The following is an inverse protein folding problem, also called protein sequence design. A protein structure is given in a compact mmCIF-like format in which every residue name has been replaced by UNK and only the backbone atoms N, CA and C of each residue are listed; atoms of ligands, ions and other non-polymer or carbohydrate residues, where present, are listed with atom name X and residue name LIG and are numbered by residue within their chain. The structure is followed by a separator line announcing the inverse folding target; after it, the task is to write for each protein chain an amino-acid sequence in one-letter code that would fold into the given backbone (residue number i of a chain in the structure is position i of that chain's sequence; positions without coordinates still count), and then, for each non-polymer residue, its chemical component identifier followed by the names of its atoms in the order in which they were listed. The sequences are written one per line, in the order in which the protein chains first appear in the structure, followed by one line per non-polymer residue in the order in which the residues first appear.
data_IF_486858484191
#
_entry.id   IF_486858484191
#
_cell.length_a   1.000
_cell.length_b   1.000
_cell.length_c   1.000
_cell.angle_alpha   90.00
_cell.angle_beta   90.00
_cell.angle_gamma   90.00
#
_symmetry.space_group_name_H-M   'P 1'
#
loop_
_entity.id
_entity.type
_entity.pdbx_description
1 polymer ?
#
# COMPACT_ATOMS: atom_id res chain seq x y z
N UNK A 1 19.46 19.28 17.24
CA UNK A 1 19.26 17.99 16.53
C UNK A 1 18.76 17.89 15.25
N UNK A 2 19.64 17.28 14.28
CA UNK A 2 19.40 17.55 12.84
C UNK A 2 17.72 17.22 12.75
N UNK A 3 16.77 18.10 11.51
CA UNK A 3 15.28 17.68 11.51
C UNK A 3 15.38 16.20 10.92
N UNK A 4 14.44 15.39 11.13
CA UNK A 4 14.05 14.10 10.06
C UNK A 4 12.63 13.97 9.26
N UNK A 5 13.18 13.26 8.43
CA UNK A 5 11.50 13.50 7.50
C UNK A 5 11.21 11.47 7.49
N UNK A 6 10.06 11.35 8.07
CA UNK A 6 9.97 9.83 8.74
C UNK A 6 8.53 9.90 8.08
N UNK A 7 8.87 8.35 7.66
CA UNK A 7 7.64 7.49 7.27
C UNK A 7 7.37 6.24 8.30
N UNK A 8 5.89 6.45 8.06
CA UNK A 8 5.49 5.30 9.04
C UNK A 8 4.16 4.64 7.52
N UNK A 9 3.96 3.66 7.68
CA UNK A 9 3.27 2.12 7.02
C UNK A 9 2.26 2.34 7.73
N UNK A 10 1.14 1.84 6.90
CA UNK A 10 -0.10 2.27 7.45
C UNK A 10 -0.94 0.93 8.68
N UNK A 11 -0.86 -0.40 7.95
CA UNK A 11 -1.26 -1.31 8.00
C UNK A 11 -0.64 -2.95 8.59
N UNK A 12 -0.32 -2.63 9.79
CA UNK A 12 0.33 -3.25 10.99
C UNK A 12 1.54 -2.53 11.29
N UNK A 13 1.42 -1.25 11.20
CA UNK A 13 2.46 -0.31 11.26
C UNK A 13 1.98 0.47 12.13
N UNK A 14 1.38 2.03 11.78
CA UNK A 14 0.59 2.57 12.61
C UNK A 14 -0.71 2.20 13.24
N UNK A 15 -1.59 1.41 12.54
CA UNK A 15 -2.80 0.37 12.98
C UNK A 15 -2.53 -0.68 12.75
N UNK A 16 -3.57 -1.10 13.50
CA UNK A 16 -3.79 -2.77 12.97
C UNK A 16 -4.40 -2.73 11.63
N UNK A 17 -4.20 -4.17 10.75
CA UNK A 17 -4.61 -4.12 9.27
C UNK A 17 -6.15 -3.75 9.00
N UNK A 18 -6.15 -3.17 8.37
CA UNK A 18 -7.64 -2.50 8.25
C UNK A 18 -8.14 -1.51 9.01
N UNK A 19 -7.36 -1.03 10.10
CA UNK A 19 -7.80 -0.03 10.83
C UNK A 19 -7.28 1.23 10.15
N UNK A 20 -8.41 2.48 11.01
CA UNK A 20 -8.45 3.92 10.46
C UNK A 20 -8.25 4.45 11.91
N UNK A 21 -8.10 3.89 12.40
CA UNK A 21 -7.86 5.21 13.87
C UNK A 21 -6.64 4.42 14.71
N UNK A 22 -5.37 5.01 14.31
CA UNK A 22 -3.99 4.64 14.75
C UNK A 22 -3.94 4.86 16.83
N UNK A 23 -3.60 4.28 17.49
CA UNK A 23 -3.10 4.27 18.98
C UNK A 23 -3.20 5.70 19.52
N UNK A 24 -3.58 6.09 20.56
CA UNK A 24 -3.36 7.67 21.20
C UNK A 24 -2.25 7.66 21.24
N UNK A 25 -1.19 6.27 21.89
CA UNK A 25 0.38 6.68 21.82
C UNK A 25 0.94 7.47 20.45
N UNK A 26 0.57 6.76 19.58
CA UNK A 26 1.40 7.06 18.07
C UNK A 26 0.74 8.37 17.46
N UNK A 27 -0.50 8.99 17.94
CA UNK A 27 -0.77 10.50 17.66
C UNK A 27 -0.05 11.01 18.71
N UNK A 28 0.35 10.84 19.62
CA UNK A 28 0.56 11.79 20.34
C UNK A 28 2.57 12.21 20.11
N UNK A 29 3.27 10.71 19.41
CA UNK A 29 4.38 10.67 19.03
C UNK A 29 4.56 11.54 18.18
N UNK A 30 3.39 11.21 16.75
CA UNK A 30 3.41 12.10 15.66
C UNK A 30 3.36 13.59 16.40
N UNK A 31 2.42 13.88 17.03
CA UNK A 31 2.35 15.16 17.47
C UNK A 31 3.96 16.17 17.98
N UNK A 32 4.39 14.96 18.96
CA UNK A 32 5.81 15.07 19.58
C UNK A 32 6.66 15.60 18.61
N UNK A 33 7.21 14.54 17.83
CA UNK A 33 8.01 14.88 16.63
C UNK A 33 7.72 15.52 16.03
N UNK A 34 6.78 16.60 15.34
CA UNK A 34 6.42 17.81 14.83
C UNK A 34 7.06 19.02 15.38
N UNK A 35 6.15 18.60 16.38
CA UNK A 35 7.07 20.26 17.77
C UNK A 35 7.79 20.33 17.47
N UNK A 36 9.34 18.95 17.58
CA UNK A 36 10.52 18.94 17.54
C UNK A 36 11.02 19.56 15.96
N UNK A 37 9.88 19.99 14.74
CA UNK A 37 10.26 19.95 13.72
C UNK A 37 10.79 19.19 12.89
N UNK A 38 10.49 18.16 13.31
CA UNK A 38 10.59 16.84 12.02
C UNK A 38 9.24 16.69 11.45
N UNK A 39 9.57 16.10 10.30
CA UNK A 39 8.35 15.82 9.15
C UNK A 39 7.69 14.36 9.33
N UNK A 40 6.17 13.71 9.06
CA UNK A 40 6.00 12.75 9.45
C UNK A 40 4.69 12.36 8.11
N UNK A 41 5.34 11.36 7.79
CA UNK A 41 4.44 11.13 6.23
C UNK A 41 3.89 9.93 6.48
N UNK A 42 2.47 9.60 5.68
CA UNK A 42 2.50 8.30 5.61
C UNK A 42 2.83 7.53 4.31
N UNK A 43 3.00 6.08 4.47
CA UNK A 43 4.06 5.67 3.32
C UNK A 43 3.09 4.19 3.30
N UNK A 44 1.94 3.87 2.29
CA UNK A 44 1.02 3.29 2.29
C UNK A 44 0.31 2.54 0.63
N UNK A 45 0.48 1.29 0.97
CA UNK A 45 -0.18 0.33 -0.51
C UNK A 45 -1.39 1.30 -0.42
N UNK A 46 -2.02 1.90 0.40
CA UNK A 46 -3.59 2.11 -0.06
C UNK A 46 -3.49 3.43 -0.64
N UNK A 47 -4.57 3.93 -1.33
CA UNK A 47 -5.16 5.00 -1.86
C UNK A 47 -4.90 6.44 -1.55
N UNK A 48 -4.74 7.43 -2.34
CA UNK A 48 -5.19 8.74 -1.48
C UNK A 48 -6.29 8.91 -0.95
N UNK A 49 -7.25 8.48 -0.95
CA UNK A 49 -8.73 8.29 -0.61
C UNK A 49 -9.10 7.57 0.35
N UNK A 50 -8.67 6.76 0.79
CA UNK A 50 -8.31 5.81 1.95
C UNK A 50 -7.50 6.33 2.85
N UNK A 51 -6.62 7.26 2.66
CA UNK A 51 -5.97 7.84 3.59
C UNK A 51 -5.80 8.96 4.39
N UNK A 52 -7.41 9.41 3.75
CA UNK A 52 -7.92 10.61 4.27
C UNK A 52 -8.13 10.93 5.23
N UNK A 53 -8.65 9.76 6.42
CA UNK A 53 -9.31 9.56 7.75
C UNK A 53 -7.93 10.12 8.71
N UNK A 54 -6.73 9.64 8.69
CA UNK A 54 -5.60 9.58 8.77
C UNK A 54 -5.50 11.36 8.61
N UNK A 55 -5.42 12.25 8.23
CA UNK A 55 -4.81 13.87 7.86
C UNK A 55 -5.35 14.26 9.12
N UNK A 56 -6.49 14.26 9.33
CA UNK A 56 -6.45 14.51 10.98
C UNK A 56 -5.56 14.12 12.44
N UNK A 57 -4.92 13.71 11.85
CA UNK A 57 -3.73 13.34 12.67
C UNK A 57 -2.55 13.87 12.68
N UNK A 58 -2.37 14.66 11.55
CA UNK A 58 -1.26 15.79 11.40
C UNK A 58 -0.45 15.57 10.57
N UNK A 59 -0.44 14.33 9.50
CA UNK A 59 0.68 14.12 8.63
C UNK A 59 0.89 15.10 8.05
N UNK A 60 2.38 15.88 7.50
CA UNK A 60 2.59 16.27 6.82
C UNK A 60 2.33 16.29 5.10
N UNK A 61 2.26 15.15 5.05
CA UNK A 61 1.84 14.74 3.81
C UNK A 61 2.02 12.92 3.43
N UNK A 62 2.44 12.39 2.83
CA UNK A 62 2.04 10.79 2.21
C UNK A 62 2.22 10.23 1.01
N UNK A 63 2.81 8.98 0.63
CA UNK A 63 3.17 8.04 -0.33
C UNK A 63 1.94 7.06 -0.38
N UNK A 64 1.20 7.49 -1.38
CA UNK A 64 -0.42 6.23 -1.52
C UNK A 64 0.34 5.44 -3.09
N UNK A 65 -0.73 4.07 -2.84
CA UNK A 65 -1.01 3.62 -3.67
C UNK A 65 0.89 2.91 -4.17
N UNK A 66 1.24 2.51 -3.23
CA UNK A 66 3.06 2.18 -3.31
C UNK A 66 3.92 2.82 -4.14
N UNK A 67 3.62 4.21 -4.32
CA UNK A 67 4.52 5.28 -4.44
C UNK A 67 4.24 5.89 -5.57
N UNK A 68 2.68 5.40 -6.73
CA UNK A 68 1.93 5.74 -7.42
C UNK A 68 1.95 7.37 -7.37
N UNK A 69 1.22 7.81 -5.65
CA UNK A 69 0.82 9.18 -5.81
C UNK A 69 1.66 9.82 -4.63
N UNK A 70 2.08 10.56 -4.78
CA UNK A 70 2.92 11.11 -3.37
C UNK A 70 2.84 12.83 -3.14
N UNK A 71 2.33 12.75 -1.65
CA UNK A 71 1.81 14.33 -2.00
C UNK A 71 2.53 15.01 -0.52
N UNK A 72 2.44 16.20 -0.40
CA UNK A 72 3.29 17.45 0.90
C UNK A 72 2.40 18.60 1.22
N UNK A 73 1.72 18.31 2.08
CA UNK A 73 0.18 19.34 2.08
C UNK A 73 -0.58 19.28 1.06
N UNK A 74 -0.43 20.65 0.10
CA UNK A 74 -1.68 20.53 -1.16
C UNK A 74 -0.87 20.43 -2.32
N UNK A 75 0.54 20.30 -2.08
CA UNK A 75 1.62 20.28 -3.19
C UNK A 75 1.35 18.16 -3.94
N UNK A 76 1.41 18.62 -4.71
CA UNK A 76 1.27 17.10 -5.77
C UNK A 76 2.84 16.92 -5.84
N UNK A 77 3.95 16.17 -5.55
CA UNK A 77 5.54 16.02 -5.56
C UNK A 77 5.15 14.72 -6.72
N UNK A 78 4.54 14.04 -6.93
CA UNK A 78 4.35 12.73 -7.80
C UNK A 78 2.80 12.14 -8.20
N UNK A 79 2.94 12.15 -9.29
CA UNK A 79 1.33 11.67 -10.12
C UNK A 79 1.91 10.39 -11.18
N UNK A 80 1.28 9.02 -11.31
CA UNK A 80 2.06 8.06 -11.97
C UNK A 80 0.84 7.12 -12.04
N UNK A 81 -0.27 7.80 -12.70
CA UNK A 81 -1.31 6.50 -12.96
C UNK A 81 -1.09 5.45 -13.88
N UNK A 82 -1.58 4.66 -14.44
CA UNK A 82 -1.58 3.80 -15.84
C UNK A 82 -1.92 4.36 -16.45
N UNK A 83 -1.41 4.19 -17.55
CA UNK A 83 -1.65 4.73 -18.91
C UNK A 83 -3.10 4.35 -19.61
N UNK A 84 -3.84 4.67 -20.25
CA UNK A 84 -5.34 3.99 -20.98
C UNK A 84 -5.15 2.83 -21.58
N UNK A 85 -4.03 2.91 -22.05
CA UNK A 85 -3.30 1.24 -23.02
C UNK A 85 -3.17 0.35 -21.83
N UNK A 86 -2.34 0.75 -20.65
CA UNK A 86 -2.49 -0.50 -19.80
C UNK A 86 -3.21 -0.93 -19.03
N UNK A 87 -4.32 0.20 -18.62
CA UNK A 87 -5.33 -0.17 -18.15
C UNK A 87 -6.51 -0.78 -19.25
N UNK A 88 -6.60 -0.52 -20.01
CA UNK A 88 -8.04 -0.72 -21.44
C UNK A 88 -7.42 -2.62 -21.64
N UNK A 89 -5.74 -2.86 -21.68
CA UNK A 89 -5.23 -4.25 -21.69
C UNK A 89 -5.40 -4.94 -21.01
N UNK A 90 -5.07 -4.81 -19.19
CA UNK A 90 -5.34 -5.30 -18.15
C UNK A 90 -6.80 -5.77 -18.02
N UNK A 91 -7.81 -4.57 -17.92
CA UNK A 91 -9.14 -5.15 -17.70
C UNK A 91 -9.65 -6.39 -18.85
N UNK A 92 -9.23 -5.91 -20.01
CA UNK A 92 -9.68 -6.84 -21.01
C UNK A 92 -9.26 -8.24 -20.61
N UNK A 93 -7.63 -8.45 -20.30
CA UNK A 93 -7.34 -10.00 -20.62
C UNK A 93 -7.68 -10.66 -19.54
N UNK A 94 -7.69 -9.63 -18.21
CA UNK A 94 -7.98 -10.57 -17.01
C UNK A 94 -9.21 -10.44 -16.79
N UNK A 95 -10.27 -10.09 -17.32
CA UNK A 95 -11.78 -10.16 -17.50
C UNK A 95 -12.22 -11.42 -18.32
N UNK A 96 -11.35 -11.01 -19.52
CA UNK A 96 -11.37 -12.56 -20.59
C UNK A 96 -11.02 -14.29 -19.88
N UNK A 97 -9.95 -13.84 -18.94
CA UNK A 97 -9.67 -15.21 -18.24
C UNK A 97 -9.98 -15.10 -16.77
N UNK A 98 -11.30 -14.58 -16.90
CA UNK A 98 -12.61 -14.58 -15.51
C UNK A 98 -11.50 -14.58 -14.41
N UNK A 99 -10.76 -13.63 -13.98
CA UNK A 99 -9.56 -12.74 -12.89
C UNK A 99 -11.37 -11.82 -12.41
N UNK A 100 -11.21 -12.15 -10.93
CA UNK A 100 -11.46 -10.73 -10.25
C UNK A 100 -11.02 -9.62 -10.11
N UNK A 101 -11.47 -8.77 -10.22
CA UNK A 101 -10.77 -7.07 -10.19
C UNK A 101 -11.44 -6.19 -8.98
N UNK A 102 -10.42 -5.64 -8.29
CA UNK A 102 -10.48 -4.20 -7.59
C UNK A 102 -9.68 -3.57 -8.19
N UNK A 103 -10.29 -2.25 -8.73
CA UNK A 103 -9.21 -1.41 -9.94
C UNK A 103 -9.16 0.12 -8.58
N UNK A 104 -8.15 0.64 -8.37
CA UNK A 104 -8.41 1.48 -7.42
C UNK A 104 -7.92 2.92 -7.93
N UNK A 105 -8.83 3.99 -7.95
CA UNK A 105 -8.53 5.05 -8.43
C UNK A 105 -7.60 5.85 -7.61
N UNK A 106 -7.71 7.54 -7.71
CA UNK A 106 -6.55 8.26 -6.75
C UNK A 106 -7.65 8.14 -5.16
N UNK A 107 -9.46 8.26 -5.46
CA UNK A 107 -9.98 8.69 -4.05
C UNK A 107 -10.72 7.46 -4.10
N UNK A 108 -10.97 6.46 -5.01
CA UNK A 108 -11.95 5.35 -4.83
C UNK A 108 -11.38 4.36 -5.61
N UNK A 109 -12.14 3.07 -4.92
CA UNK A 109 -11.98 1.86 -5.63
C UNK A 109 -13.03 1.26 -6.15
N UNK A 110 -13.22 0.17 -7.32
CA UNK A 110 -14.15 -0.28 -7.49
C UNK A 110 -13.91 -1.80 -7.85
N UNK A 111 -14.95 -2.21 -7.67
CA UNK A 111 -14.97 -3.89 -7.46
C UNK A 111 -15.66 -4.97 -8.08
N UNK A 112 -15.38 -6.09 -8.64
CA UNK A 112 -16.16 -6.83 -9.60
C UNK A 112 -17.18 -7.39 -8.46
N UNK A 113 -18.80 -7.27 -8.75
CA UNK A 113 -19.89 -7.56 -7.66
C UNK A 113 -19.33 -9.47 -7.69
N UNK A 114 -19.40 -9.99 -8.38
CA UNK A 114 -19.15 -11.34 -8.73
C UNK A 114 -18.06 -11.83 -7.87
N UNK A 115 -17.12 -11.26 -7.32
CA UNK A 115 -15.93 -11.26 -6.40
C UNK A 115 -16.36 -12.08 -5.31
N UNK A 116 -17.34 -11.40 -4.67
CA UNK A 116 -17.57 -11.88 -3.30
C UNK A 116 -18.39 -13.25 -3.57
N UNK A 117 -19.56 -13.46 -4.79
CA UNK A 117 -20.27 -14.08 -4.32
C UNK A 117 -18.77 -15.73 -4.94
N UNK A 118 -17.74 -15.35 -5.23
CA UNK A 118 -16.75 -16.55 -5.27
C UNK A 118 -16.32 -16.98 -4.16
N UNK A 119 -15.67 -15.65 -3.25
CA UNK A 119 -14.88 -15.92 -2.11
C UNK A 119 -15.55 -16.53 -1.31
N UNK A 120 -16.88 -16.53 -0.67
CA UNK A 120 -18.16 -17.12 -0.25
C UNK A 120 -18.24 -18.85 -0.46
N UNK A 121 -17.81 -18.73 -1.50
CA UNK A 121 -17.70 -20.27 -2.14
C UNK A 121 -16.66 -20.72 -2.20
N UNK A 122 -15.92 -20.15 -1.85
CA UNK A 122 -13.93 -20.58 -1.75
C UNK A 122 -13.66 -20.96 -0.57
N UNK A 123 -13.34 -22.28 0.58
CA UNK A 123 -13.27 -22.40 1.57
C UNK A 123 -11.17 -21.99 1.35
N UNK A 124 -11.26 -21.02 2.19
CA UNK A 124 -10.11 -19.99 2.44
C UNK A 124 -9.98 -20.48 3.55
N UNK A 125 -8.51 -21.07 4.37
CA UNK A 125 -8.00 -21.74 5.61
C UNK A 125 -6.88 -20.57 5.88
N UNK A 126 -6.74 -19.63 5.15
CA UNK A 126 -5.17 -18.61 5.45
C UNK A 126 -6.16 -17.69 6.17
N UNK A 127 -5.89 -17.09 7.46
CA UNK A 127 -6.60 -16.16 7.84
C UNK A 127 -6.06 -15.13 7.74
N UNK A 128 -4.82 -14.68 7.46
CA UNK A 128 -4.32 -13.31 6.55
C UNK A 128 -4.53 -13.44 5.08
N UNK A 129 -5.24 -14.19 4.67
CA UNK A 129 -5.78 -14.06 3.07
C UNK A 129 -6.85 -13.60 3.52
N UNK A 130 -8.24 -14.08 4.24
CA UNK A 130 -9.28 -13.89 4.66
C UNK A 130 -9.36 -12.34 5.12
N UNK A 131 -8.65 -12.22 6.14
CA UNK A 131 -8.34 -11.04 6.41
C UNK A 131 -8.55 -9.52 5.59
N UNK A 132 -7.21 -10.26 4.75
CA UNK A 132 -6.74 -8.96 3.21
C UNK A 132 -8.46 -8.87 2.21
N UNK A 133 -8.44 -10.18 1.80
CA UNK A 133 -9.94 -10.43 1.09
C UNK A 133 -11.04 -9.34 2.14
N UNK A 134 -11.23 -9.77 3.41
CA UNK A 134 -12.74 -8.41 3.76
C UNK A 134 -11.68 -7.27 3.87
N UNK A 135 -10.77 -7.04 4.18
CA UNK A 135 -9.89 -5.10 4.06
C UNK A 135 -10.44 -4.91 2.54
N UNK A 136 -10.00 -5.35 1.84
CA UNK A 136 -10.15 -4.46 0.28
C UNK A 136 -11.14 -5.19 -0.62
N UNK A 137 -12.89 -6.01 0.10
CA UNK A 137 -13.70 -5.93 -0.46
C UNK A 137 -15.17 -5.43 0.35
N UNK A 138 -15.09 -5.43 1.93
CA UNK A 138 -15.27 -4.73 2.37
C UNK A 138 -15.29 -3.43 3.18
N UNK A 139 -13.96 -3.31 3.94
CA UNK A 139 -13.51 -2.61 4.65
C UNK A 139 -13.03 -0.78 3.66
N UNK A 140 -12.66 -0.87 2.63
CA UNK A 140 -12.33 -0.25 1.73
C UNK A 140 -13.84 0.37 1.20
N UNK A 141 -14.76 -0.44 1.30
CA UNK A 141 -16.07 -0.22 0.87
C UNK A 141 -16.23 0.34 -1.06
N UNK A 142 -15.54 -0.80 -1.75
CA UNK A 142 -15.57 -0.21 -2.96
C UNK A 142 -17.04 -0.09 -3.29
N UNK A 143 -16.86 0.71 -4.69
CA UNK A 143 -17.93 0.98 -5.49
C UNK A 143 -18.32 -0.42 -6.51
N UNK A 144 -19.33 -0.65 -7.02
CA UNK A 144 -19.41 -1.47 -8.25
C UNK A 144 -18.20 -0.98 -9.65
N UNK A 145 -17.85 -2.40 -9.61
CA UNK A 145 -17.22 -2.59 -11.31
C UNK A 145 -17.98 -0.99 -12.42
N UNK A 146 -19.27 -1.68 -12.25
CA UNK A 146 -19.83 -0.96 -13.39
C UNK A 146 -20.02 0.80 -13.21
N UNK A 147 -19.64 0.75 -11.64
CA UNK A 147 -19.85 2.48 -11.91
C UNK A 147 -18.44 3.21 -11.95
N UNK A 148 -17.50 2.73 -12.51
CA UNK A 148 -16.19 3.13 -12.86
C UNK A 148 -16.62 4.00 -14.14
N UNK A 149 -16.34 5.19 -14.34
CA UNK A 149 -16.26 6.57 -14.95
C UNK A 149 -14.86 6.30 -15.83
N UNK A 150 -14.07 5.99 -15.73
CA UNK A 150 -12.93 5.97 -16.44
C UNK A 150 -11.66 7.06 -15.53
N UNK A 151 -11.84 7.10 -14.35
CA UNK A 151 -10.92 8.31 -13.82
C UNK A 151 -9.41 6.85 -14.00
N UNK A 152 -8.13 8.10 -13.88
CA UNK A 152 -6.73 7.36 -13.51
C UNK A 152 -6.75 6.05 -12.63
N UNK A 153 -6.29 4.99 -13.13
CA UNK A 153 -6.02 4.06 -12.25
C UNK A 153 -4.44 4.40 -11.91
N UNK A 154 -4.26 3.63 -10.13
CA UNK A 154 -3.34 3.27 -9.82
C UNK A 154 -2.63 2.03 -9.42
N UNK A 155 -3.27 1.16 -9.13
CA UNK A 155 -3.17 -0.04 -8.79
C UNK A 155 -4.14 -0.88 -9.42
N UNK A 156 -3.97 -2.19 -9.56
CA UNK A 156 -4.97 -3.48 -10.00
C UNK A 156 -4.93 -4.33 -8.72
N UNK A 157 -5.91 -4.74 -7.75
CA UNK A 157 -6.07 -5.81 -7.04
C UNK A 157 -6.50 -7.17 -7.36
N UNK A 158 -6.18 -8.46 -7.70
CA UNK A 158 -7.18 -9.12 -8.11
C UNK A 158 -6.96 -10.64 -7.85
N UNK A 159 -7.94 -10.99 -7.73
CA UNK A 159 -8.41 -12.83 -7.22
C UNK A 159 -8.28 -13.47 -8.26
N UNK A 160 -8.16 -14.73 -8.34
CA UNK A 160 -8.25 -15.88 -9.00
C UNK A 160 -7.33 -17.01 -8.78
N UNK A 161 -7.86 -18.35 -9.22
CA UNK A 161 -8.18 -19.66 -8.85
C UNK A 161 -6.47 -20.01 -9.24
N UNK A 162 -6.21 -20.19 -10.41
CA UNK A 162 -4.63 -19.95 -10.53
C UNK A 162 -3.32 -18.90 -11.60
N UNK A 163 -2.39 -18.75 -11.49
CA UNK A 163 -1.48 -18.05 -11.89
C UNK A 163 -1.52 -18.14 -13.48
N UNK A 164 -2.10 -19.25 -14.56
CA UNK A 164 -2.28 -19.30 -15.60
C UNK A 164 -3.37 -18.06 -16.06
N UNK A 165 -4.38 -17.65 -15.12
CA UNK A 165 -5.41 -16.70 -15.62
C UNK A 165 -4.75 -15.39 -15.37
N UNK A 166 -3.54 -14.77 -15.10
CA UNK A 166 -2.86 -13.62 -15.16
C UNK A 166 -1.90 -14.30 -16.23
N UNK A 167 -1.75 -15.35 -16.65
CA UNK A 167 -0.50 -15.44 -17.59
C UNK A 167 -0.47 -14.29 -19.05
N UNK A 168 -1.87 -14.45 -19.77
CA UNK A 168 -1.72 -13.46 -20.81
C UNK A 168 -1.39 -12.27 -20.62
N UNK A 169 -1.63 -11.74 -19.74
CA UNK A 169 -1.40 -10.33 -18.87
C UNK A 169 -0.06 -9.84 -18.47
N UNK A 170 0.28 -10.76 -17.57
CA UNK A 170 1.66 -10.81 -17.70
C UNK A 170 2.83 -10.77 -18.82
N UNK A 171 2.12 -11.87 -19.52
CA UNK A 171 3.07 -11.86 -21.14
C UNK A 171 3.46 -10.66 -22.00
N UNK A 172 1.95 -9.74 -21.79
CA UNK A 172 1.90 -8.29 -22.46
C UNK A 172 2.27 -7.54 -21.78
N UNK A 173 2.38 -6.84 -20.34
CA UNK A 173 2.49 -5.67 -19.59
C UNK A 173 3.52 -5.98 -18.70
N UNK A 174 4.21 -7.39 -18.34
CA UNK A 174 4.95 -7.50 -17.25
C UNK A 174 6.54 -7.06 -17.02
N UNK A 175 7.35 -6.46 -18.91
CA UNK A 175 7.96 -5.46 -18.56
C UNK A 175 7.41 -4.04 -18.21
N UNK A 176 6.83 -3.62 -18.11
CA UNK A 176 6.12 -2.53 -17.50
C UNK A 176 5.64 -2.18 -16.37
N UNK A 177 4.98 -3.31 -15.38
CA UNK A 177 4.10 -3.57 -14.37
C UNK A 177 4.51 -4.95 -13.60
N UNK A 178 4.95 -4.74 -12.41
CA UNK A 178 4.92 -5.69 -11.70
C UNK A 178 3.19 -6.35 -11.15
N UNK A 179 3.48 -7.96 -11.56
CA UNK A 179 2.29 -8.68 -11.32
C UNK A 179 2.90 -9.48 -9.82
N UNK A 180 2.28 -9.31 -8.75
CA UNK A 180 2.34 -9.86 -7.35
C UNK A 180 1.58 -10.50 -6.58
N UNK A 181 1.88 -11.72 -6.77
CA UNK A 181 1.07 -12.99 -5.74
C UNK A 181 1.70 -12.62 -4.99
N UNK A 182 0.48 -12.62 -3.92
CA UNK A 182 1.17 -12.44 -2.35
C UNK A 182 1.45 -14.02 -1.57
N UNK A 183 2.80 -14.04 -1.02
CA UNK A 183 2.97 -15.26 -0.20
C UNK A 183 1.77 -15.78 0.91
N UNK A 184 0.63 -15.59 1.14
CA UNK A 184 -0.56 -15.99 1.95
C UNK A 184 -1.80 -16.03 0.84
N UNK A 185 -1.31 -16.29 -0.34
CA UNK A 185 -1.98 -17.02 -1.23
C UNK A 185 -2.16 -18.28 -0.93
N UNK A 186 -3.16 -19.26 -1.13
CA UNK A 186 -3.51 -20.85 -1.17
C UNK A 186 -4.43 -20.97 -2.59
N UNK A 187 -3.83 -22.57 -2.96
CA UNK A 187 -4.21 -23.32 -4.06
C UNK A 187 -6.07 -23.10 -3.81
N UNK A 188 -6.31 -22.57 -5.41
CA UNK A 188 -7.48 -22.39 -5.77
C UNK A 188 -8.30 -20.63 -5.06
N UNK A 189 -7.48 -20.12 -4.30
CA UNK A 189 -7.29 -18.88 -4.29
C UNK A 189 -6.18 -17.76 -4.20
N UNK A 190 -5.75 -17.48 -5.22
CA UNK A 190 -4.52 -16.42 -5.06
C UNK A 190 -5.14 -14.84 -5.85
N UNK A 191 -4.47 -14.46 -4.71
CA UNK A 191 -4.57 -12.75 -4.16
C UNK A 191 -3.50 -12.27 -4.57
N UNK A 192 -3.51 -11.05 -5.31
CA UNK A 192 -2.30 -10.18 -5.80
C UNK A 192 -2.81 -8.98 -6.27
N UNK A 193 -1.26 -7.95 -6.43
CA UNK A 193 -1.54 -6.45 -6.87
C UNK A 193 -0.88 -6.33 -8.52
N UNK A 194 -1.47 -5.53 -8.99
CA UNK A 194 -0.80 -4.98 -10.32
C UNK A 194 -0.21 -3.15 -10.48
N UNK A 195 1.19 -3.57 -10.20
CA UNK A 195 1.48 -1.89 -9.81
C UNK A 195 2.05 -1.84 -11.19
N UNK A 196 2.70 -0.19 -11.63
CA UNK A 196 3.76 0.43 -12.10
C UNK A 196 5.44 0.10 -11.97
N UNK A 197 5.97 -0.49 -12.70
CA UNK A 197 7.35 -0.63 -12.48
C UNK A 197 8.10 0.86 -12.10
N UNK A 198 7.53 2.21 -12.55
CA UNK A 198 7.91 2.99 -12.56
C UNK A 198 8.60 3.53 -10.87
N UNK A 199 7.82 3.34 -10.07
CA UNK A 199 7.72 3.44 -8.57
C UNK A 199 8.01 2.34 -7.79
N UNK A 200 7.64 2.55 -6.35
CA UNK A 200 7.81 1.43 -5.70
C UNK A 200 7.96 2.24 -4.01
N UNK A 201 7.51 1.84 -2.99
CA UNK A 201 7.59 2.65 -1.65
C UNK A 201 8.94 3.51 -1.33
N UNK A 202 10.08 2.87 -1.85
CA UNK A 202 11.49 2.90 -1.49
C UNK A 202 12.01 4.31 -2.54
N UNK A 203 11.80 4.57 -3.84
CA UNK A 203 11.89 5.17 -4.82
C UNK A 203 11.16 6.98 -4.45
N UNK A 204 9.63 6.66 -4.03
CA UNK A 204 8.70 7.15 -3.36
C UNK A 204 9.31 8.01 -2.41
N UNK A 205 10.02 7.56 -1.46
CA UNK A 205 11.18 8.38 -0.38
C UNK A 205 11.52 8.79 -0.28
N UNK A 206 12.84 8.03 -1.72
CA UNK A 206 13.90 9.13 -2.01
C UNK A 206 13.53 10.25 -2.80
N UNK A 207 12.76 10.13 -3.65
CA UNK A 207 12.07 11.31 -4.01
C UNK A 207 11.38 12.24 -3.40
N UNK A 208 10.78 12.09 -2.36
CA UNK A 208 10.10 12.74 -1.43
C UNK A 208 11.44 13.62 -0.55
N UNK A 209 12.47 12.82 -0.30
CA UNK A 209 13.41 13.29 0.78
C UNK A 209 13.96 14.79 -0.40
N UNK A 210 14.34 14.21 -1.32
CA UNK A 210 15.09 15.32 -2.70
C UNK A 210 14.34 16.37 -2.58
N UNK A 211 12.79 16.15 -2.77
CA UNK A 211 11.98 17.41 -3.58
C UNK A 211 11.76 18.30 -2.03
N UNK A 212 11.47 18.05 -0.76
CA UNK A 212 12.14 18.23 0.32
C UNK A 212 13.13 18.88 1.04
N UNK A 213 14.31 18.42 0.46
CA UNK A 213 15.80 19.24 0.80
C UNK A 213 15.98 18.26 1.84
N UNK A 214 16.05 16.87 2.30
CA UNK A 214 16.23 16.07 3.28
C UNK A 214 17.66 15.49 2.57
N UNK A 215 18.54 15.32 3.22
CA UNK A 215 19.68 13.88 3.40
C UNK A 215 18.53 12.66 2.95
N UNK A 216 18.76 11.62 2.39
CA UNK A 216 18.39 10.76 2.84
C UNK A 216 18.81 9.57 4.31
N UNK A 217 20.11 10.22 4.91
CA UNK A 217 20.89 9.49 5.95
C UNK A 217 19.76 10.50 7.08
N UNK A 218 19.24 11.66 6.58
CA UNK A 218 18.15 11.79 7.62
C UNK A 218 16.46 11.42 7.73
N UNK A 219 16.44 10.54 7.06
CA UNK A 219 14.77 9.53 7.02
C UNK A 219 14.97 8.67 7.69
N UNK A 220 13.76 8.29 8.26
CA UNK A 220 13.45 7.10 9.49
C UNK A 220 12.36 6.59 8.53
N UNK A 221 12.20 5.09 8.34
CA UNK A 221 10.73 4.74 8.22
C UNK A 221 10.99 3.58 8.94
N UNK A 222 9.27 3.52 9.22
CA UNK A 222 8.57 2.12 10.09
C UNK A 222 7.62 1.22 9.05
N UNK A 223 7.82 -0.43 9.22
CA UNK A 223 7.05 -0.83 8.67
C UNK A 223 6.96 -2.40 9.04
N UNK A 224 6.10 -3.41 9.07
CA UNK A 224 6.12 -4.11 8.97
C UNK A 224 5.91 -5.93 8.12
N UNK A 225 5.53 -5.57 6.61
CA UNK A 225 5.44 -6.41 5.77
C UNK A 225 6.67 -6.54 4.80
N UNK A 226 6.23 -7.37 3.95
CA UNK A 226 7.21 -7.45 2.48
C UNK A 226 7.18 -6.56 1.82
N UNK A 227 6.52 -5.83 1.65
CA UNK A 227 5.84 -4.42 0.58
C UNK A 227 6.60 -3.29 1.50
N UNK A 228 6.90 -3.38 2.07
CA UNK A 228 7.54 -2.18 3.01
C UNK A 228 9.51 -2.22 2.77
N UNK A 229 9.71 -3.26 1.84
CA UNK A 229 11.21 -3.80 2.03
C UNK A 229 11.97 -2.59 0.80
N UNK A 230 11.28 -2.05 0.18
CA UNK A 230 12.00 -1.04 -0.47
C UNK A 230 12.37 0.25 0.34
N UNK A 231 11.26 0.26 1.10
CA UNK A 231 10.87 1.30 1.78
C UNK A 231 12.07 1.48 3.11
N UNK A 232 12.25 0.46 3.69
CA UNK A 232 13.15 -0.14 4.73
C UNK A 232 15.04 -0.06 4.24
N UNK A 233 15.06 -0.46 2.58
CA UNK A 233 16.10 -0.12 2.35
C UNK A 233 16.72 1.16 2.14
N UNK A 234 15.95 1.91 1.78
CA UNK A 234 15.75 3.23 1.21
C UNK A 234 15.92 4.21 2.52
N UNK A 235 15.78 4.09 3.27
CA UNK A 235 15.85 4.95 4.38
C UNK A 235 17.22 5.32 5.04
N UNK A 236 17.22 6.29 5.80
CA UNK A 236 18.79 6.36 6.69
C UNK A 236 18.71 5.79 8.03
N UNK A 237 17.47 5.14 7.99
CA UNK A 237 16.94 4.49 9.75
C UNK A 237 16.02 3.99 9.25
N UNK A 238 16.09 2.44 9.13
CA UNK A 238 15.13 1.59 9.14
C UNK A 238 14.54 0.46 10.46
N UNK A 239 13.37 0.66 10.33
CA UNK A 239 12.64 0.08 12.27
C UNK A 239 11.60 -0.91 11.66
N UNK A 240 11.68 -2.04 11.96
CA UNK A 240 10.44 -3.07 11.61
C UNK A 240 9.74 -2.93 13.15
N UNK A 241 8.97 -3.06 12.83
CA UNK A 241 7.67 -3.79 14.07
C UNK A 241 7.98 -5.01 14.75
N UNK A 242 7.34 -5.05 15.62
CA UNK A 242 7.79 -6.38 16.92
C UNK A 242 6.63 -7.84 15.79
N UNK A 243 5.74 -7.01 15.44
CA UNK A 243 4.55 -7.95 14.47
C UNK A 243 4.83 -8.36 12.78
N UNK A 244 6.15 -7.42 12.91
CA UNK A 244 6.63 -7.55 11.54
C UNK A 244 6.92 -8.83 10.87
N UNK A 245 7.07 -9.42 9.72
CA UNK A 245 7.46 -10.35 8.99
C UNK A 245 8.96 -10.43 9.41
N UNK A 246 9.50 -12.12 9.98
CA UNK A 246 10.93 -12.27 9.92
C UNK A 246 11.96 -11.68 8.81
N UNK A 247 11.75 -12.30 7.63
CA UNK A 247 12.18 -11.23 6.48
C UNK A 247 12.58 -9.76 6.46
N UNK A 248 11.36 -8.68 7.44
CA UNK A 248 11.95 -7.43 7.28
C UNK A 248 12.59 -6.95 8.60
N UNK A 249 12.15 -7.97 9.88
CA UNK A 249 13.28 -8.33 10.89
C UNK A 249 14.71 -8.64 10.67
N UNK A 250 14.93 -9.27 9.81
CA UNK A 250 16.38 -9.04 9.19
C UNK A 250 16.71 -7.98 8.57
N UNK A 251 16.34 -7.19 8.08
CA UNK A 251 16.75 -6.38 6.84
C UNK A 251 16.75 -4.86 7.73
N UNK A 252 16.17 -4.47 8.64
CA UNK A 252 15.86 -3.19 9.34
C UNK A 252 17.14 -3.25 10.77
N UNK A 253 17.34 -2.00 10.92
CA UNK A 253 18.50 -1.50 11.76
C UNK A 253 17.81 -1.80 13.30
N UNK A 254 16.80 -1.24 13.33
CA UNK A 254 16.09 -1.45 14.52
C UNK A 254 14.85 -2.36 14.47
N UNK A 255 14.33 -2.79 16.00
CA UNK A 255 12.99 -3.65 15.89
C UNK A 255 12.26 -3.01 17.11
N UNK A 256 11.15 -2.13 16.83
CA UNK A 256 10.07 -1.69 17.61
C UNK A 256 8.99 -2.36 18.07
N UNK A 257 8.00 -1.98 19.21
CA UNK A 257 7.47 -3.00 19.91
C UNK A 257 5.96 -3.10 19.10
N UNK A 258 5.17 -3.89 18.92
CA UNK A 258 3.91 -4.07 17.85
C UNK A 258 3.04 -2.99 18.46
N UNK A 259 1.92 -2.83 16.98
CA UNK A 259 1.52 -1.26 17.03
C UNK A 259 0.43 -1.62 18.30
N UNK A 260 0.12 -3.05 18.52
CA UNK A 260 -0.91 -3.05 19.76
C UNK A 260 -0.11 -2.74 21.05
N UNK A 261 1.63 -2.58 21.03
CA UNK A 261 2.00 -2.38 22.36
C UNK A 261 2.78 -1.05 22.09
N UNK A 262 2.19 -0.33 21.52
CA UNK A 262 2.65 1.48 21.19
C UNK A 262 3.80 1.15 20.44
N UNK A 263 3.91 0.85 19.84
CA UNK A 263 5.50 0.66 18.83
C UNK A 263 5.94 2.04 18.16
N UNK A 264 5.07 2.86 17.93
CA UNK A 264 4.97 4.11 17.03
C UNK A 264 5.61 5.56 18.18
N UNK A 265 5.14 4.49 19.56
CA UNK A 265 5.54 6.00 20.61
C UNK A 265 7.44 6.23 20.75
#
# INVERSE_FOLDING_TARGET
MNRKLIFLDVDGTLTVPGGYVPPESAVRAIKKARERGHMVFLCSGRNYGALAPFRKYGFDGGISSCGGYVYAGDKVLYDCPLTEEQKEKLITLLSDEGVFLSIEGKDDAYSDEKAKDYLEQTEIRNGQLLGMIEAVWIGLGPKPLSEYDGCPLYKIVFTCSSEDQIGPAKAALGDELHFIVHDFSEPGCLFGEIINRKFDKGSAVRMTAEALGFDIADTIGFGDSRIDIEMIEAVGTSVCMENGSDFLKERSDLICPSTENDGIE
#
